data_IF_289380483835
#
_entry.id   IF_289380483835
#
_cell.length_a   1.000
_cell.length_b   1.000
_cell.length_c   1.000
_cell.angle_alpha   90.00
_cell.angle_beta   90.00
_cell.angle_gamma   90.00
#
_symmetry.space_group_name_H-M   'P 1'
#
loop_
_entity.id
_entity.type
_entity.pdbx_description
1 polymer ?
#
# COMPACT_ATOMS: atom_id res chain seq x y z
N UNK A 1 7.15 40.36 -13.40
CA UNK A 1 6.25 39.25 -13.07
C UNK A 1 6.74 38.86 -11.43
N UNK A 2 5.67 38.59 -10.69
CA UNK A 2 5.65 37.67 -9.88
C UNK A 2 5.01 35.92 -10.07
N UNK A 3 5.76 34.88 -10.10
CA UNK A 3 5.16 34.01 -10.49
C UNK A 3 4.31 33.72 -9.65
N UNK A 4 3.00 33.65 -9.81
CA UNK A 4 1.98 32.87 -8.74
C UNK A 4 2.03 32.06 -8.32
N UNK A 5 2.65 30.99 -7.29
CA UNK A 5 2.73 29.75 -6.59
C UNK A 5 1.19 29.52 -6.21
N UNK A 6 0.67 28.57 -7.49
CA UNK A 6 -0.80 28.18 -7.35
C UNK A 6 -0.65 26.61 -6.25
N UNK A 7 -0.64 27.03 -5.45
CA UNK A 7 -0.93 26.01 -4.34
C UNK A 7 -2.14 25.06 -4.45
N UNK A 8 -1.91 24.24 -5.75
CA UNK A 8 -2.68 23.26 -5.82
C UNK A 8 -2.90 22.22 -4.74
N UNK A 9 -2.90 22.63 -3.95
CA UNK A 9 -3.07 21.85 -2.18
C UNK A 9 -4.83 20.80 -2.56
N UNK A 10 -4.85 19.58 -2.94
CA UNK A 10 -5.76 18.73 -2.70
C UNK A 10 -6.44 18.55 -1.17
N UNK A 11 -6.96 18.91 -0.79
CA UNK A 11 -7.75 18.94 0.02
C UNK A 11 -9.16 17.70 0.25
N UNK A 12 -8.10 16.27 0.39
CA UNK A 12 -9.13 15.33 0.97
C UNK A 12 -9.39 15.31 2.21
N UNK A 13 -9.43 16.74 3.12
CA UNK A 13 -9.91 16.87 4.22
C UNK A 13 -11.40 15.82 4.76
N UNK A 14 -12.29 15.57 3.72
CA UNK A 14 -13.35 15.09 3.89
C UNK A 14 -12.91 13.72 4.11
N UNK A 15 -12.17 12.98 3.56
CA UNK A 15 -11.13 11.62 3.28
C UNK A 15 -10.48 11.43 4.65
N UNK A 16 -9.63 11.80 4.55
CA UNK A 16 -8.71 12.12 5.80
C UNK A 16 -9.37 11.71 7.29
N UNK A 17 -11.05 12.69 6.98
CA UNK A 17 -11.39 12.15 8.66
C UNK A 17 -11.68 10.78 8.67
N UNK A 18 -12.15 10.57 9.79
CA UNK A 18 -12.63 9.44 10.22
C UNK A 18 -14.03 8.99 10.10
N UNK A 19 -14.30 8.61 8.48
CA UNK A 19 -15.70 8.33 8.27
C UNK A 19 -16.24 7.48 9.19
N UNK A 20 -17.64 7.81 8.95
CA UNK A 20 -18.48 6.24 9.94
C UNK A 20 -18.13 5.09 9.10
N UNK A 21 -18.22 3.81 9.96
CA UNK A 21 -18.34 2.12 8.53
C UNK A 21 -19.05 2.42 7.73
N UNK A 22 -20.19 2.89 8.13
CA UNK A 22 -21.53 3.01 6.64
C UNK A 22 -20.98 3.80 5.50
N UNK A 23 -19.96 4.83 5.55
CA UNK A 23 -19.35 5.19 4.65
C UNK A 23 -18.11 4.87 3.97
N UNK A 24 -17.40 4.40 5.05
CA UNK A 24 -16.60 3.21 3.91
C UNK A 24 -16.99 2.13 3.33
N UNK A 25 -17.98 1.45 3.86
CA UNK A 25 -18.43 0.86 3.23
C UNK A 25 -19.14 1.14 2.11
N UNK A 26 -20.03 2.28 2.24
CA UNK A 26 -20.45 3.31 0.92
C UNK A 26 -19.65 3.69 -0.23
N UNK A 27 -18.34 3.82 0.24
CA UNK A 27 -16.75 3.93 -0.49
C UNK A 27 -16.37 2.84 -1.39
N UNK A 28 -16.24 1.99 -0.30
CA UNK A 28 -15.66 0.37 -1.08
C UNK A 28 -16.52 0.04 -2.49
N UNK A 29 -18.27 0.02 -1.69
CA UNK A 29 -18.98 -0.49 -2.31
C UNK A 29 -18.76 0.40 -3.82
N UNK A 30 -18.57 1.45 -3.86
CA UNK A 30 -18.43 2.69 -5.45
C UNK A 30 -16.87 1.60 -5.84
N UNK A 31 -16.01 1.87 -5.05
CA UNK A 31 -14.76 1.15 -5.59
C UNK A 31 -14.47 -0.08 -6.47
N UNK A 32 -15.35 -1.23 -5.64
CA UNK A 32 -15.63 -2.42 -5.86
C UNK A 32 -16.54 -2.81 -7.18
N UNK A 33 -17.98 -2.03 -7.38
CA UNK A 33 -18.31 -1.70 -8.37
C UNK A 33 -18.23 -1.37 -9.52
N UNK A 34 -17.13 -0.49 -9.47
CA UNK A 34 -16.81 0.19 -10.86
C UNK A 34 -17.93 1.65 -11.26
N UNK A 35 -18.67 1.67 -10.10
CA UNK A 35 -19.84 2.40 -10.22
C UNK A 35 -19.33 3.85 -10.63
N UNK A 36 -18.48 4.05 -10.07
CA UNK A 36 -17.44 5.69 -10.16
C UNK A 36 -15.82 5.39 -10.63
N UNK A 37 -15.83 5.53 -12.29
CA UNK A 37 -13.89 5.88 -12.52
C UNK A 37 -13.88 7.41 -12.07
N UNK A 38 -13.06 8.25 -11.06
CA UNK A 38 -12.95 9.19 -11.30
C UNK A 38 -11.65 9.69 -11.82
N UNK A 39 -12.36 10.20 -13.36
CA UNK A 39 -11.19 10.89 -14.40
C UNK A 39 -10.35 11.92 -13.84
N UNK A 40 -10.10 12.13 -11.73
CA UNK A 40 -9.58 12.26 -11.54
C UNK A 40 -8.10 11.91 -10.67
N UNK A 41 -7.84 10.55 -11.41
CA UNK A 41 -6.16 9.97 -10.77
C UNK A 41 -5.45 11.15 -12.13
N UNK A 42 -5.87 11.36 -13.31
CA UNK A 42 -5.00 11.99 -14.26
C UNK A 42 -4.16 13.51 -14.23
N UNK A 43 -5.31 13.79 -13.05
CA UNK A 43 -4.46 15.55 -12.65
C UNK A 43 -3.18 15.71 -11.26
N UNK A 44 -2.78 14.32 -10.76
CA UNK A 44 -2.12 14.66 -9.57
C UNK A 44 -0.60 13.65 -10.08
N UNK A 45 -0.62 13.33 -11.06
CA UNK A 45 1.07 12.19 -11.46
C UNK A 45 1.55 13.62 -12.18
N UNK A 46 1.06 14.06 -12.84
CA UNK A 46 1.67 15.95 -13.84
C UNK A 46 2.82 16.45 -12.52
N UNK A 47 2.09 16.76 -11.65
CA UNK A 47 2.48 17.91 -10.87
C UNK A 47 4.06 17.26 -10.14
N UNK A 48 3.72 15.94 -9.59
CA UNK A 48 4.97 15.46 -9.12
C UNK A 48 5.92 14.81 -9.90
N UNK A 49 5.38 14.58 -10.73
CA UNK A 49 6.54 14.12 -12.16
C UNK A 49 7.23 15.36 -12.66
N UNK A 50 7.23 16.38 -12.63
CA UNK A 50 7.72 17.83 -12.38
C UNK A 50 8.39 18.00 -11.20
N UNK A 51 8.10 17.34 -10.19
CA UNK A 51 9.12 17.84 -8.98
C UNK A 51 10.20 16.43 -8.70
N UNK A 52 9.60 15.09 -9.69
CA UNK A 52 10.78 14.20 -9.19
C UNK A 52 11.87 14.08 -10.80
N UNK A 53 11.32 15.08 -11.82
CA UNK A 53 12.08 15.30 -12.97
C UNK A 53 13.00 16.58 -12.32
N UNK A 54 12.59 17.46 -11.55
CA UNK A 54 13.32 18.49 -11.15
C UNK A 54 14.35 18.11 -9.90
N UNK A 55 14.74 16.92 -9.54
CA UNK A 55 15.56 16.20 -8.18
C UNK A 55 16.88 15.52 -9.22
N UNK A 56 17.84 16.14 -9.58
CA UNK A 56 19.09 15.38 -10.04
C UNK A 56 19.20 14.24 -9.20
N UNK A 57 18.33 13.65 -7.76
CA UNK A 57 19.48 12.85 -6.73
C UNK A 57 19.76 11.50 -6.88
N UNK A 58 18.94 10.82 -8.25
CA UNK A 58 19.24 9.52 -7.77
C UNK A 58 20.33 9.23 -9.28
N UNK A 59 21.39 8.00 -8.70
CA UNK A 59 22.02 7.46 -9.73
C UNK A 59 21.41 6.56 -10.79
N UNK A 60 22.06 6.56 -11.88
CA UNK A 60 21.53 5.31 -12.69
C UNK A 60 21.16 3.95 -12.15
N UNK A 61 22.02 3.28 -11.49
CA UNK A 61 21.76 2.26 -10.21
C UNK A 61 20.48 2.22 -9.35
N UNK A 62 20.43 2.96 -9.39
CA UNK A 62 19.44 3.33 -7.99
C UNK A 62 17.71 3.33 -8.94
N UNK A 63 18.31 4.19 -9.98
CA UNK A 63 17.01 3.97 -10.85
C UNK A 63 16.86 2.81 -11.63
N UNK A 64 17.88 1.91 -11.74
CA UNK A 64 17.94 0.69 -12.60
C UNK A 64 17.32 -0.63 -11.56
N UNK A 65 17.59 -0.39 -9.89
CA UNK A 65 17.36 -1.03 -8.72
C UNK A 65 15.30 -0.67 -8.82
N UNK A 66 15.23 0.33 -8.80
CA UNK A 66 13.78 0.81 -8.38
C UNK A 66 12.66 0.61 -9.64
N UNK A 67 13.19 0.31 -11.13
CA UNK A 67 12.74 0.20 -12.31
C UNK A 67 12.71 -1.76 -11.81
N UNK A 68 13.67 -2.44 -11.14
CA UNK A 68 13.25 -3.99 -11.24
C UNK A 68 12.72 -4.44 -10.21
N UNK A 69 12.56 -3.44 -9.28
CA UNK A 69 11.56 -3.41 -7.74
C UNK A 69 10.19 -3.46 -8.42
N UNK A 70 9.88 -2.23 -8.95
CA UNK A 70 8.28 -1.74 -8.82
C UNK A 70 7.68 -2.91 -10.46
N UNK A 71 8.56 -2.92 -11.20
CA UNK A 71 8.37 -4.34 -12.46
C UNK A 71 8.07 -5.81 -11.61
N UNK A 72 9.27 -6.32 -11.00
CA UNK A 72 8.85 -7.46 -9.92
C UNK A 72 9.61 -7.45 -8.74
N UNK A 73 8.49 -6.94 -7.67
CA UNK A 73 9.10 -6.87 -6.56
C UNK A 73 9.18 -8.55 -5.53
N UNK A 74 8.30 -9.00 -6.11
CA UNK A 74 8.44 -10.47 -5.55
C UNK A 74 9.70 -11.20 -5.39
N UNK A 75 9.75 -11.42 -7.08
CA UNK A 75 11.14 -11.89 -7.66
C UNK A 75 12.37 -11.25 -7.61
N UNK A 76 12.10 -10.09 -7.52
CA UNK A 76 13.88 -9.27 -7.35
C UNK A 76 14.26 -9.36 -5.77
N UNK A 77 13.18 -9.12 -4.62
CA UNK A 77 13.66 -9.09 -3.47
C UNK A 77 13.06 -9.57 -2.41
N UNK A 78 11.48 -9.45 -2.48
CA UNK A 78 10.69 -9.72 -1.13
C UNK A 78 10.94 -11.16 -1.28
N UNK A 79 10.48 -12.23 -1.78
CA UNK A 79 10.56 -13.71 -1.09
C UNK A 79 11.92 -13.87 -0.52
N UNK A 80 13.27 -12.99 -0.40
CA UNK A 80 14.14 -13.05 0.20
C UNK A 80 14.26 -12.95 1.87
N UNK A 81 13.34 -11.70 1.89
CA UNK A 81 13.10 -11.11 2.77
C UNK A 81 11.95 -11.36 4.19
N UNK A 82 11.12 -12.43 3.96
CA UNK A 82 10.23 -13.15 5.08
C UNK A 82 11.01 -13.88 5.49
N UNK A 83 10.57 -13.84 6.39
CA UNK A 83 11.05 -14.98 7.19
C UNK A 83 10.96 -16.61 7.23
N UNK A 84 11.24 -16.96 6.92
CA UNK A 84 12.09 -18.81 6.10
C UNK A 84 12.09 -19.03 4.78
N UNK A 85 12.67 -18.22 3.86
CA UNK A 85 13.43 -17.67 2.89
C UNK A 85 14.26 -18.52 2.72
N UNK A 86 14.83 -19.01 1.39
CA UNK A 86 15.84 -19.47 1.34
C UNK A 86 17.91 -18.86 1.74
N UNK A 87 18.40 -19.41 2.45
CA UNK A 87 20.36 -18.63 2.84
C UNK A 87 20.23 -17.87 2.42
N UNK A 88 20.34 -16.84 2.75
CA UNK A 88 20.90 -15.05 1.97
C UNK A 88 22.19 -15.10 1.15
N UNK A 89 21.64 -14.85 -0.27
CA UNK A 89 22.81 -14.30 -0.86
C UNK A 89 23.54 -13.04 -1.12
N UNK A 90 24.59 -12.66 -0.51
CA UNK A 90 25.07 -11.29 -0.25
C UNK A 90 24.37 -10.56 -0.92
N UNK A 91 24.42 -10.26 -2.10
CA UNK A 91 23.47 -9.80 -2.94
C UNK A 91 22.12 -9.23 -2.56
N UNK A 92 21.93 -9.86 -1.87
CA UNK A 92 20.55 -9.41 -1.64
C UNK A 92 20.45 -8.18 -0.37
N UNK A 93 21.61 -8.48 0.22
CA UNK A 93 21.30 -7.37 1.01
C UNK A 93 22.34 -6.04 0.77
N UNK A 94 22.59 -5.99 -0.64
CA UNK A 94 23.37 -4.94 -1.60
C UNK A 94 22.02 -4.70 -1.66
N UNK A 95 21.35 -4.93 -2.75
CA UNK A 95 20.35 -4.82 -3.09
C UNK A 95 18.86 -4.13 -2.11
N UNK A 96 18.94 -4.54 -0.69
CA UNK A 96 18.52 -4.52 0.38
C UNK A 96 18.80 -2.75 0.28
N UNK A 97 19.76 -2.73 0.72
CA UNK A 97 20.51 -1.45 1.25
C UNK A 97 20.69 -0.63 -0.40
N UNK A 98 20.50 -1.04 -1.37
CA UNK A 98 20.32 0.36 -2.33
C UNK A 98 19.31 1.13 -2.39
N UNK A 99 17.70 0.31 -2.64
CA UNK A 99 16.76 0.66 -2.45
C UNK A 99 16.21 1.43 -1.11
N UNK A 100 16.62 1.18 0.23
CA UNK A 100 16.80 1.78 1.35
C UNK A 100 17.15 3.52 1.42
N UNK A 101 18.65 3.25 0.54
CA UNK A 101 19.25 4.49 0.55
C UNK A 101 18.52 5.70 -0.63
N UNK A 102 17.97 4.89 -1.80
CA UNK A 102 17.34 5.49 -2.72
C UNK A 102 16.12 6.14 -2.03
N UNK A 103 15.30 5.07 -1.94
CA UNK A 103 13.89 5.80 -1.20
C UNK A 103 13.86 6.97 0.03
N UNK A 104 14.70 6.82 0.57
CA UNK A 104 15.61 7.65 1.91
C UNK A 104 15.28 9.00 0.88
N UNK A 105 16.05 9.37 -0.37
CA UNK A 105 15.81 10.91 -1.28
C UNK A 105 14.74 10.73 -1.47
N UNK A 106 14.03 9.79 -1.59
CA UNK A 106 12.28 10.19 -2.49
C UNK A 106 11.70 11.43 -1.37
N UNK A 107 10.49 11.97 -1.93
CA UNK A 107 9.60 12.79 -1.07
C UNK A 107 9.10 12.12 -0.18
N UNK A 108 8.47 12.52 0.76
CA UNK A 108 7.47 12.47 1.55
C UNK A 108 6.19 12.96 1.20
N UNK A 109 5.07 11.99 1.16
CA UNK A 109 3.54 12.04 0.53
C UNK A 109 2.91 12.33 1.55
N UNK A 110 2.10 13.13 1.67
CA UNK A 110 0.77 13.18 2.91
C UNK A 110 -0.54 12.77 2.29
N UNK A 111 -0.55 12.04 1.26
CA UNK A 111 -1.33 11.32 0.84
C UNK A 111 -1.99 10.44 1.37
N UNK A 112 -3.12 9.73 1.43
CA UNK A 112 -3.46 8.40 1.54
C UNK A 112 -3.49 7.27 0.67
N UNK A 113 -2.56 6.52 1.35
CA UNK A 113 -2.20 4.90 -0.16
C UNK A 113 -2.89 3.96 0.46
N UNK A 114 -3.08 3.47 0.06
CA UNK A 114 -3.72 2.00 -0.01
C UNK A 114 -3.11 0.50 -0.64
N UNK A 115 -3.25 -0.51 0.02
CA UNK A 115 -2.55 -1.73 -0.66
C UNK A 115 -3.76 -2.97 -0.13
N UNK A 116 -3.97 -3.68 -1.43
CA UNK A 116 -5.15 -4.72 -1.38
C UNK A 116 -3.71 -5.82 -1.24
N UNK A 117 -4.66 -6.93 -0.46
CA UNK A 117 -3.97 -8.21 -0.44
C UNK A 117 -4.87 -9.52 -0.66
N UNK A 118 -5.00 -10.58 -1.44
CA UNK A 118 -5.24 -11.45 -1.90
C UNK A 118 -5.39 -12.75 -0.85
N UNK A 119 -5.97 -13.25 0.33
CA UNK A 119 -6.12 -13.85 1.22
C UNK A 119 -6.48 -14.92 0.62
N UNK A 120 -7.69 -15.14 -0.32
CA UNK A 120 -8.19 -16.70 -0.83
C UNK A 120 -6.88 -17.03 -1.54
N UNK A 121 -7.21 -18.71 -1.09
CA UNK A 121 -6.15 -19.65 -1.92
C UNK A 121 -4.71 -19.27 -1.25
N UNK A 122 -4.78 -18.42 -0.44
CA UNK A 122 -2.91 -18.35 0.11
C UNK A 122 -2.97 -18.65 1.63
N UNK A 123 -2.64 -19.67 2.30
CA UNK A 123 -2.29 -20.09 3.08
C UNK A 123 -1.79 -19.42 4.59
N UNK A 124 -0.24 -18.37 3.73
CA UNK A 124 0.15 -17.86 4.54
C UNK A 124 -0.24 -16.62 5.54
N UNK A 125 -1.72 -16.24 4.75
CA UNK A 125 -2.60 -15.27 5.45
C UNK A 125 -3.55 -16.25 6.29
N UNK A 126 -3.37 -16.92 7.00
CA UNK A 126 -4.73 -18.10 7.51
C UNK A 126 -4.69 -17.26 8.72
N UNK A 127 -2.89 -17.18 9.40
CA UNK A 127 -3.09 -16.67 10.80
C UNK A 127 -3.28 -15.04 11.19
N UNK A 128 -3.48 -14.40 10.02
CA UNK A 128 -3.76 -13.04 9.84
C UNK A 128 -5.54 -12.90 10.16
N UNK A 129 -5.74 -13.78 8.98
CA UNK A 129 -7.10 -14.00 8.96
C UNK A 129 -7.82 -14.40 10.15
N UNK A 130 -7.23 -15.53 10.76
CA UNK A 130 -8.26 -15.83 12.02
C UNK A 130 -7.96 -14.77 13.57
N UNK A 131 -6.48 -14.41 13.25
CA UNK A 131 -6.23 -12.90 14.64
C UNK A 131 -7.06 -12.18 14.44
N UNK A 132 -7.91 -11.62 13.07
CA UNK A 132 -8.59 -10.77 12.81
C UNK A 132 -10.14 -10.89 13.33
N UNK A 133 -10.09 -11.77 13.09
CA UNK A 133 -11.31 -12.74 13.51
C UNK A 133 -11.75 -12.60 15.06
N UNK A 134 -10.69 -12.99 15.55
CA UNK A 134 -10.88 -13.05 17.28
C UNK A 134 -10.40 -12.35 17.72
N UNK A 135 -10.07 -10.27 17.27
CA UNK A 135 -9.98 -9.31 17.37
C UNK A 135 -8.62 -9.48 18.05
N UNK A 136 -7.48 -10.42 17.80
CA UNK A 136 -6.58 -10.17 18.39
C UNK A 136 -5.71 -8.69 18.21
N UNK A 137 -5.89 -8.86 16.62
CA UNK A 137 -5.25 -7.75 15.65
C UNK A 137 -6.72 -6.64 15.71
N UNK A 138 -6.49 -5.55 16.73
CA UNK A 138 -7.12 -4.67 16.91
C UNK A 138 -6.68 -3.03 16.81
N UNK A 139 -7.55 -2.15 16.84
CA UNK A 139 -6.75 -0.97 17.28
C UNK A 139 -5.70 -0.40 18.47
N UNK A 140 -4.01 -0.64 17.92
CA UNK A 140 -3.30 -0.13 19.37
C UNK A 140 -2.19 -1.59 19.06
N UNK A 141 -3.02 -2.74 18.21
CA UNK A 141 -2.10 -3.47 17.64
C UNK A 141 -0.57 -2.97 16.68
N UNK A 142 1.07 -3.63 17.69
CA UNK A 142 1.69 -2.93 16.33
C UNK A 142 2.15 -4.25 15.64
N UNK A 143 2.61 -3.84 14.43
CA UNK A 143 3.11 -4.81 13.03
C UNK A 143 4.32 -4.72 12.62
N UNK A 144 5.25 -5.75 12.54
CA UNK A 144 6.33 -5.36 12.06
C UNK A 144 6.12 -6.04 10.26
N UNK A 145 6.68 -5.04 8.90
CA UNK A 145 7.18 -5.73 8.25
C UNK A 145 8.59 -6.33 8.23
N UNK A 146 9.04 -7.47 7.27
CA UNK A 146 9.83 -8.01 6.81
C UNK A 146 10.51 -7.50 5.60
N UNK A 147 9.62 -7.22 4.71
CA UNK A 147 9.88 -6.68 3.38
C UNK A 147 9.30 -5.50 2.72
N UNK A 148 9.93 -4.98 1.74
CA UNK A 148 8.98 -3.49 0.98
C UNK A 148 7.97 -3.77 0.99
N UNK A 149 6.69 -2.94 1.13
CA UNK A 149 5.50 -2.80 1.03
C UNK A 149 4.87 -1.80 -0.05
N UNK A 150 4.27 -2.01 -1.12
CA UNK A 150 4.00 -1.06 -2.42
C UNK A 150 2.26 -0.59 -2.16
N UNK A 151 2.23 0.31 -1.92
CA UNK A 151 0.95 1.17 -1.49
C UNK A 151 0.39 1.95 -3.63
N UNK A 152 -0.74 1.95 -3.20
CA UNK A 152 -0.90 3.20 -4.53
C UNK A 152 -1.69 3.73 -4.23
N UNK A 153 -1.63 5.35 -4.23
CA UNK A 153 -2.59 6.47 -3.88
C UNK A 153 -3.95 6.41 -4.30
N UNK A 154 -4.08 5.30 -5.48
CA UNK A 154 -5.25 5.17 -6.39
C UNK A 154 -5.93 4.29 -5.68
N UNK A 155 -7.02 4.11 -4.96
CA UNK A 155 -7.96 3.00 -4.99
C UNK A 155 -8.30 2.17 -5.65
N UNK A 156 -8.75 2.51 -6.90
CA UNK A 156 -9.15 2.18 -8.12
C UNK A 156 -8.10 1.11 -8.65
N UNK A 157 -6.94 1.65 -8.26
CA UNK A 157 -5.88 0.64 -8.66
C UNK A 157 -5.12 -0.51 -8.30
N UNK A 158 -5.77 -0.83 -7.36
CA UNK A 158 -5.60 -2.12 -6.34
C UNK A 158 -5.53 -3.30 -7.31
N UNK A 159 -4.24 -4.03 -7.16
CA UNK A 159 -3.92 -5.21 -7.90
C UNK A 159 -5.30 -6.36 -7.73
N UNK A 160 -5.98 -6.19 -6.52
CA UNK A 160 -6.70 -7.25 -6.05
C UNK A 160 -7.88 -6.79 -6.64
N UNK A 161 -8.34 -5.80 -7.39
CA UNK A 161 -9.43 -5.22 -8.07
C UNK A 161 -9.33 -5.27 -9.51
N UNK A 162 -7.27 -5.25 -9.89
CA UNK A 162 -6.86 -4.69 -11.41
C UNK A 162 -7.14 -6.29 -12.03
N UNK A 163 -7.61 -7.66 -11.23
CA UNK A 163 -8.00 -8.93 -12.22
C UNK A 163 -6.57 -9.70 -12.24
N UNK A 164 -6.15 -10.07 -11.36
CA UNK A 164 -5.90 -11.38 -11.62
C UNK A 164 -6.51 -12.57 -11.86
N UNK A 165 -6.62 -12.54 -13.05
CA UNK A 165 -7.89 -12.77 -14.12
C UNK A 165 -7.85 -14.57 -13.56
N UNK A 166 -8.94 -15.19 -12.71
CA UNK A 166 -9.26 -16.28 -13.03
C UNK A 166 -10.53 -15.81 -13.33
N UNK A 167 -11.19 -16.04 -14.82
CA UNK A 167 -12.76 -15.89 -14.86
C UNK A 167 -12.92 -14.68 -14.83
N UNK A 168 -12.87 -13.51 -14.61
CA UNK A 168 -13.11 -12.21 -15.00
C UNK A 168 -13.71 -11.58 -13.58
N UNK A 169 -14.21 -12.70 -12.31
CA UNK A 169 -14.92 -12.00 -10.88
C UNK A 169 -13.88 -11.46 -9.83
N UNK A 170 -13.97 -10.35 -9.25
CA UNK A 170 -13.26 -9.72 -8.21
C UNK A 170 -13.48 -10.92 -7.22
N UNK A 171 -12.27 -10.77 -7.06
CA UNK A 171 -11.74 -12.01 -5.62
C UNK A 171 -12.02 -11.81 -4.20
N UNK A 172 -12.68 -13.16 -4.16
CA UNK A 172 -13.34 -13.50 -2.73
C UNK A 172 -12.20 -13.26 -1.47
N UNK A 173 -12.75 -12.24 -0.46
CA UNK A 173 -11.94 -12.17 0.79
C UNK A 173 -10.34 -11.33 0.32
N UNK A 174 -10.46 -10.57 1.05
CA UNK A 174 -9.35 -9.73 1.38
C UNK A 174 -9.14 -9.12 1.96
N UNK A 175 -7.64 -8.10 1.96
CA UNK A 175 -7.51 -7.61 3.00
C UNK A 175 -7.36 -6.17 2.18
N UNK A 176 -7.13 -4.57 3.09
CA UNK A 176 -7.30 -3.66 1.98
C UNK A 176 -6.66 -3.09 3.59
N UNK A 177 -5.02 -2.23 3.36
CA UNK A 177 -4.17 -1.44 4.32
C UNK A 177 -4.73 -0.40 3.58
N UNK A 178 -5.26 0.53 4.58
CA UNK A 178 -4.95 2.06 4.25
C UNK A 178 -3.35 2.38 5.38
N UNK A 179 -3.03 3.21 4.58
CA UNK A 179 -2.41 4.25 5.56
C UNK A 179 -2.16 5.97 5.30
N UNK A 180 -1.95 6.33 6.17
CA UNK A 180 -2.06 8.06 6.43
C UNK A 180 -1.16 8.48 6.20
N UNK A 181 -0.89 9.12 4.99
CA UNK A 181 0.83 10.31 4.68
C UNK A 181 1.75 9.31 5.24
N UNK A 182 2.77 10.26 5.43
CA UNK A 182 3.79 10.40 5.74
C UNK A 182 4.79 8.49 4.93
N UNK A 183 4.60 8.74 3.38
CA UNK A 183 5.16 7.58 2.85
C UNK A 183 5.89 8.19 2.19
N UNK A 184 7.31 7.53 1.64
CA UNK A 184 8.09 8.00 0.46
C UNK A 184 7.55 7.31 -0.93
N UNK A 185 7.44 8.35 -1.50
CA UNK A 185 6.38 7.92 -2.62
C UNK A 185 7.10 7.98 -4.27
N UNK A 186 7.28 7.64 -5.02
CA UNK A 186 7.90 7.51 -5.98
C UNK A 186 6.36 7.92 -7.11
N UNK A 187 6.39 8.25 -8.28
CA UNK A 187 5.97 8.27 -9.70
C UNK A 187 5.77 7.28 -10.17
N UNK A 188 4.29 6.14 -10.80
CA UNK A 188 4.43 5.20 -11.29
C UNK A 188 5.18 5.07 -12.40
N UNK A 189 6.24 4.16 -13.34
CA UNK A 189 6.43 4.12 -14.15
C UNK A 189 5.43 3.36 -15.89
N UNK A 190 4.25 4.06 -15.77
CA UNK A 190 3.43 3.26 -15.81
C UNK A 190 2.45 4.70 -17.09
N UNK A 191 2.03 4.50 -17.74
CA UNK A 191 1.08 5.41 -18.61
C UNK A 191 -0.15 5.68 -18.00
N UNK A 192 -0.28 5.30 -16.52
CA UNK A 192 -1.45 5.57 -15.57
C UNK A 192 -0.95 6.46 -14.38
N UNK A 193 -1.68 7.25 -14.64
CA UNK A 193 -1.22 8.66 -13.49
C UNK A 193 -1.61 7.77 -12.19
N UNK A 194 -0.52 7.44 -11.67
CA UNK A 194 -0.26 6.67 -10.33
C UNK A 194 0.58 7.19 -9.56
N UNK A 195 0.46 7.09 -7.96
CA UNK A 195 2.11 6.94 -7.33
C UNK A 195 1.85 5.84 -6.07
N UNK A 196 3.10 5.21 -6.32
CA UNK A 196 3.11 4.33 -5.88
C UNK A 196 4.22 4.48 -4.34
N UNK A 197 3.59 4.72 -3.20
CA UNK A 197 3.90 4.18 -1.72
C UNK A 197 4.47 2.97 -1.31
N UNK A 198 6.24 3.63 -0.98
CA UNK A 198 6.87 2.09 -0.67
C UNK A 198 7.88 2.55 0.67
N UNK A 199 7.14 1.24 1.15
CA UNK A 199 7.99 1.57 2.93
C UNK A 199 8.75 0.70 2.70
N UNK A 200 9.91 0.47 3.43
CA UNK A 200 10.99 -0.26 3.53
C UNK A 200 10.83 -1.32 4.65
N UNK A 201 11.33 -2.16 4.44
CA UNK A 201 11.37 -3.30 6.08
C UNK A 201 11.72 -2.95 7.15
N UNK A 202 11.53 -3.38 8.25
CA UNK A 202 11.49 -3.48 9.31
C UNK A 202 11.10 -2.13 9.76
N UNK A 203 9.78 -1.69 9.25
CA UNK A 203 8.98 -0.58 10.08
C UNK A 203 7.99 -1.04 10.88
N UNK A 204 7.72 -0.28 11.86
CA UNK A 204 6.68 -0.97 12.67
C UNK A 204 5.38 0.50 12.41
N UNK A 205 4.07 -0.79 12.74
CA UNK A 205 3.01 0.44 12.11
C UNK A 205 2.03 -0.09 13.27
N UNK A 206 1.30 0.77 13.57
CA UNK A 206 0.45 0.72 14.91
C UNK A 206 -1.05 0.47 13.89
N UNK A 207 -1.72 -0.43 14.33
CA UNK A 207 -3.22 -0.55 13.59
C UNK A 207 -4.15 0.53 14.86
N UNK A 208 -4.53 1.69 13.76
CA UNK A 208 -5.55 2.70 14.65
C UNK A 208 -6.79 1.71 14.23
N UNK A 209 -7.52 0.91 13.53
CA UNK A 209 -8.93 0.28 13.23
C UNK A 209 -8.29 -1.04 12.31
N UNK A 210 -9.54 -1.60 12.76
CA UNK A 210 -9.11 -2.90 12.05
C UNK A 210 -10.98 -3.40 11.83
N UNK A 211 -11.52 -3.24 10.88
CA UNK A 211 -13.11 -4.04 10.42
C UNK A 211 -13.17 -5.00 9.14
N UNK A 212 -14.20 -5.75 9.80
CA UNK A 212 -14.96 -6.52 8.34
C UNK A 212 -16.24 -5.24 7.41
N UNK A 213 -15.71 -5.54 6.81
CA UNK A 213 -17.00 -4.53 5.67
C UNK A 213 -17.45 -5.88 5.07
N UNK A 214 -18.98 -5.66 4.64
CA UNK A 214 -19.78 -6.64 3.57
C UNK A 214 -20.11 -6.15 2.70
N UNK A 215 -19.36 -5.83 1.63
CA UNK A 215 -19.48 -4.79 0.12
C UNK A 215 -20.47 -6.02 -0.76
N UNK A 216 -21.38 -5.56 -1.44
CA UNK A 216 -21.97 -6.27 -2.74
C UNK A 216 -21.42 -5.36 -3.85
N UNK A 217 -20.59 -6.35 -4.54
CA UNK A 217 -20.29 -6.29 -5.78
C UNK A 217 -20.93 -5.97 -6.74
N UNK A 218 -20.41 -5.61 -8.23
CA UNK A 218 -21.39 -5.58 -9.42
C UNK A 218 -22.32 -6.83 -9.77
N UNK A 219 -21.15 -7.91 -9.31
CA UNK A 219 -22.04 -8.93 -9.90
C UNK A 219 -23.70 -9.88 -8.45
N UNK A 220 -23.66 -8.90 -7.90
CA UNK A 220 -25.04 -9.14 -6.58
C UNK A 220 -24.88 -10.00 -5.31
N UNK A 221 -22.90 -10.85 -5.73
CA UNK A 221 -22.14 -11.41 -4.11
C UNK A 221 -21.96 -9.98 -3.45
N UNK A 222 -22.48 -10.59 -2.10
CA UNK A 222 -21.80 -10.24 -0.92
C UNK A 222 -20.05 -10.53 -0.54
N UNK A 223 -19.24 -9.63 -0.48
CA UNK A 223 -17.89 -9.82 -0.12
C UNK A 223 -17.48 -9.36 1.36
N UNK A 224 -16.93 -9.94 1.90
CA UNK A 224 -16.32 -10.18 3.16
C UNK A 224 -14.85 -9.37 2.89
N UNK A 225 -14.20 -7.89 3.72
CA UNK A 225 -13.08 -7.52 2.91
C UNK A 225 -13.05 -6.88 4.70
N UNK A 226 -11.89 -7.31 4.89
CA UNK A 226 -11.20 -6.71 5.78
C UNK A 226 -10.14 -5.28 5.73
N UNK A 227 -10.73 -4.62 6.28
CA UNK A 227 -10.02 -3.18 5.87
C UNK A 227 -9.16 -2.40 6.99
N UNK A 228 -7.86 -2.58 7.06
CA UNK A 228 -7.51 -2.23 8.19
C UNK A 228 -6.73 -0.68 8.04
N UNK A 229 -6.94 0.33 8.91
CA UNK A 229 -6.15 1.50 8.92
C UNK A 229 -4.84 1.31 9.73
N UNK A 230 -3.80 1.61 8.75
CA UNK A 230 -2.48 1.64 10.02
C UNK A 230 -1.76 3.01 9.65
N UNK A 231 -0.63 3.55 10.31
CA UNK A 231 0.10 4.36 10.58
C UNK A 231 1.25 4.39 11.12
N UNK A 232 2.40 4.82 10.47
CA UNK A 232 3.81 4.85 11.34
C UNK A 232 3.30 4.71 13.12
N UNK A 233 4.19 3.61 13.87
CA UNK A 233 4.62 3.41 14.83
C UNK A 233 5.81 4.53 15.31
N UNK A 234 5.89 4.26 16.99
CA UNK A 234 7.25 4.97 17.19
C UNK A 234 8.28 3.93 17.17
N UNK A 235 9.40 4.53 16.74
CA UNK A 235 10.50 2.99 17.06
C UNK A 235 10.52 2.44 18.21
N UNK A 236 10.29 2.57 19.38
CA UNK A 236 10.50 2.18 20.68
C UNK A 236 9.52 1.00 20.96
N UNK A 237 8.12 0.58 19.85
CA UNK A 237 7.51 0.53 20.04
C UNK A 237 8.20 -1.56 19.85
N UNK A 238 7.52 -2.37 20.62
CA UNK A 238 7.39 -3.56 20.43
C UNK A 238 6.42 -4.38 19.67
N UNK A 239 6.62 -5.00 18.18
CA UNK A 239 6.13 -5.66 17.52
C UNK A 239 5.00 -6.91 18.36
N UNK A 240 3.60 -6.68 18.03
CA UNK A 240 2.91 -7.81 18.47
C UNK A 240 2.83 -9.25 17.54
N UNK A 241 2.93 -8.84 16.40
CA UNK A 241 2.75 -9.64 15.22
C UNK A 241 3.55 -9.06 13.98
N UNK A 242 3.89 -10.01 12.60
CA UNK A 242 4.20 -9.68 11.60
C UNK A 242 2.97 -9.15 11.15
N UNK A 243 3.18 -8.80 9.56
CA UNK A 243 2.51 -8.06 8.75
C UNK A 243 1.28 -9.44 8.32
N UNK A 244 1.92 -10.60 8.33
CA UNK A 244 1.02 -11.80 7.83
C UNK A 244 0.21 -12.73 9.30
N UNK A 245 0.25 -11.84 10.38
CA UNK A 245 -0.34 -12.04 11.77
C UNK A 245 0.53 -13.15 12.11
N UNK A 246 1.48 -13.67 12.21
CA UNK A 246 2.56 -14.31 12.66
C UNK A 246 3.09 -13.38 14.13
N UNK A 247 3.49 -14.60 14.96
CA UNK A 247 3.91 -13.61 16.61
C UNK A 247 5.48 -13.09 16.16
N UNK A 248 5.73 -12.50 16.73
CA UNK A 248 7.11 -11.65 16.78
C UNK A 248 7.63 -12.07 17.91
#
# INVERSE_FOLDING_TARGET
>A
MKAMMINASFDDLHIRKNISNSEHQFFWQKILSFDGYPEYGIRLSSSFDDHIKSNNFISHDESEALENYVANSWGYINKYLIPNALPYPIHFLERKTALKNMLNKMPTSELDFYRAVRTDGRCFFSALIYKLEKGLIESGSILINSAFLSFTNNPYSLRAFYGDTINGDIENNCIIYKFSGGIKSISKISPADEFEGIIPPDNLFEVENARKLNIKIKSGHVRDIWFIEIKKAPLSSTPHFDFYGNSV
#
